data_IF_968503546930
#
_entry.id   IF_968503546930
#
_cell.length_a   1.000
_cell.length_b   1.000
_cell.length_c   1.000
_cell.angle_alpha   90.00
_cell.angle_beta   90.00
_cell.angle_gamma   90.00
#
_symmetry.space_group_name_H-M   'P 1'
#
loop_
_entity.id
_entity.type
_entity.pdbx_description
1 polymer ?
#
# COMPACT_ATOMS: atom_id res chain seq x y z
N UNK A 1 -30.92 19.65 -15.83
CA UNK A 1 -30.89 19.11 -14.35
C UNK A 1 -29.52 18.28 -14.50
N UNK A 2 -29.15 18.50 -12.92
CA UNK A 2 -28.15 17.85 -12.70
C UNK A 2 -27.93 16.26 -12.77
N UNK A 3 -27.12 15.51 -13.07
CA UNK A 3 -26.81 14.60 -13.78
C UNK A 3 -27.40 13.59 -12.13
N UNK A 4 -27.78 12.60 -12.26
CA UNK A 4 -28.16 10.80 -11.54
C UNK A 4 -27.31 10.35 -11.46
N UNK A 5 -26.64 10.63 -10.35
CA UNK A 5 -25.72 9.83 -9.06
C UNK A 5 -26.31 8.60 -8.27
N UNK A 6 -25.46 7.67 -8.27
CA UNK A 6 -25.45 6.21 -7.70
C UNK A 6 -24.40 6.22 -6.69
N UNK A 7 -24.09 5.80 -5.54
CA UNK A 7 -23.10 5.94 -4.45
C UNK A 7 -22.89 5.08 -4.01
N UNK A 8 -21.60 4.17 -4.07
CA UNK A 8 -21.08 2.87 -3.30
C UNK A 8 -20.38 2.90 -2.55
N UNK A 9 -20.95 2.60 -1.18
CA UNK A 9 -19.93 2.97 0.31
C UNK A 9 -20.66 4.28 0.40
N UNK A 10 -20.93 4.08 2.38
CA UNK A 10 -21.58 4.94 2.93
C UNK A 10 -20.52 5.20 4.42
N UNK A 11 -19.06 5.04 3.90
CA UNK A 11 -18.25 5.23 4.81
C UNK A 11 -18.09 6.74 5.00
N UNK A 12 -16.45 6.83 5.97
CA UNK A 12 -15.99 7.70 6.04
C UNK A 12 -15.20 8.70 4.51
N UNK A 13 -15.27 7.97 3.77
CA UNK A 13 -15.19 8.67 2.21
C UNK A 13 -16.67 9.56 1.88
N UNK A 14 -17.44 8.78 2.03
CA UNK A 14 -18.94 9.50 1.10
C UNK A 14 -19.07 10.64 2.73
N UNK A 15 -18.83 10.52 3.69
CA UNK A 15 -19.17 11.24 4.68
C UNK A 15 -18.19 13.24 4.53
N UNK A 16 -16.85 12.72 3.64
CA UNK A 16 -16.24 13.68 3.37
C UNK A 16 -16.49 14.55 2.15
N UNK A 17 -17.25 13.86 1.56
CA UNK A 17 -17.35 14.32 0.24
C UNK A 17 -19.05 14.86 -0.17
N UNK A 18 -19.91 14.37 1.01
CA UNK A 18 -21.16 13.83 0.33
C UNK A 18 -21.77 15.21 0.58
N UNK A 19 -21.77 16.74 0.54
CA UNK A 19 -21.96 18.05 0.17
C UNK A 19 -21.70 18.55 -1.01
N UNK A 20 -20.52 18.11 -1.61
CA UNK A 20 -19.58 17.92 -2.69
C UNK A 20 -20.65 17.62 -3.29
N UNK A 21 -21.03 16.12 -3.08
CA UNK A 21 -21.75 15.66 -4.22
C UNK A 21 -22.90 16.21 -4.94
N UNK A 22 -23.76 16.14 -3.07
CA UNK A 22 -25.40 17.01 -3.23
C UNK A 22 -25.16 18.15 -3.99
N UNK A 23 -24.64 19.27 -4.50
CA UNK A 23 -24.32 20.37 -5.20
C UNK A 23 -23.97 19.98 -6.59
N UNK A 24 -23.43 18.98 -6.75
CA UNK A 24 -23.04 18.91 -8.05
C UNK A 24 -23.85 17.82 -9.07
N UNK A 25 -24.50 16.88 -8.32
CA UNK A 25 -25.27 15.53 -8.83
C UNK A 25 -26.63 15.34 -8.23
N UNK A 26 -27.95 14.92 -8.87
CA UNK A 26 -29.05 14.62 -8.21
C UNK A 26 -28.76 13.28 -7.44
N UNK A 27 -28.50 12.78 -6.22
CA UNK A 27 -28.00 11.77 -6.04
C UNK A 27 -29.52 10.77 -5.46
N UNK A 28 -29.49 9.82 -6.29
CA UNK A 28 -30.80 9.28 -6.51
C UNK A 28 -30.57 7.16 -5.77
N UNK A 29 -29.70 7.20 -5.45
CA UNK A 29 -29.19 5.86 -4.54
C UNK A 29 -28.00 5.87 -3.54
N UNK A 30 -27.94 5.31 -2.49
CA UNK A 30 -26.74 4.56 -1.88
C UNK A 30 -27.11 3.54 -1.16
N UNK A 31 -25.71 2.70 -1.30
CA UNK A 31 -25.24 1.07 -1.08
C UNK A 31 -24.21 0.78 -0.78
N UNK A 32 -24.43 0.20 0.31
CA UNK A 32 -23.62 -0.78 0.96
C UNK A 32 -23.59 -1.92 1.03
N UNK A 33 -22.44 -2.79 1.57
CA UNK A 33 -22.18 -4.14 1.54
C UNK A 33 -22.72 -4.69 3.29
N UNK A 34 -22.13 -3.67 4.12
CA UNK A 34 -22.75 -3.67 5.27
C UNK A 34 -24.09 -3.77 5.96
N UNK A 35 -24.44 -5.10 6.02
CA UNK A 35 -25.84 -5.49 5.76
C UNK A 35 -26.59 -4.90 7.16
N UNK A 36 -26.03 -4.87 8.43
CA UNK A 36 -26.68 -3.90 9.24
C UNK A 36 -27.57 -2.48 8.93
N UNK A 37 -26.40 -1.87 7.87
CA UNK A 37 -27.06 -0.82 7.38
C UNK A 37 -28.02 -0.19 6.51
N UNK A 38 -28.75 -1.34 6.10
CA UNK A 38 -29.42 -1.93 4.87
C UNK A 38 -30.60 -1.08 6.02
N UNK A 39 -31.65 -0.32 4.93
CA UNK A 39 -32.81 0.25 5.53
C UNK A 39 -32.72 1.65 6.19
N UNK A 40 -31.31 1.60 7.03
CA UNK A 40 -31.73 2.96 7.61
C UNK A 40 -31.25 4.45 6.65
N UNK A 41 -31.01 5.04 7.43
CA UNK A 41 -31.43 6.39 6.83
C UNK A 41 -29.25 6.99 7.28
N UNK A 42 -28.43 7.68 6.03
CA UNK A 42 -27.39 8.38 6.46
C UNK A 42 -27.16 9.59 5.62
N UNK A 43 -26.95 10.58 5.58
CA UNK A 43 -26.84 11.82 5.18
C UNK A 43 -28.00 12.43 4.06
N UNK A 44 -28.97 11.76 4.83
CA UNK A 44 -30.37 12.21 4.03
C UNK A 44 -30.56 11.22 3.02
N UNK A 45 -30.20 10.00 2.98
CA UNK A 45 -29.83 8.86 2.42
C UNK A 45 -30.57 7.58 3.17
N UNK A 46 -31.39 6.76 2.63
CA UNK A 46 -31.59 5.19 2.90
C UNK A 46 -30.74 4.06 1.78
N UNK A 47 -30.03 3.97 3.05
CA UNK A 47 -28.80 2.48 2.39
C UNK A 47 -29.28 1.36 1.73
N UNK A 48 -29.40 1.10 0.65
CA UNK A 48 -29.74 -0.06 0.26
C UNK A 48 -28.78 -1.39 0.31
N UNK A 49 -29.39 -2.33 -0.26
CA UNK A 49 -28.55 -3.75 -0.74
C UNK A 49 -28.39 -3.52 -1.89
N UNK A 50 -26.94 -3.95 -2.14
CA UNK A 50 -25.93 -3.28 -3.80
C UNK A 50 -27.09 -4.36 -4.75
N UNK A 51 -27.38 -5.58 -4.55
CA UNK A 51 -28.09 -5.93 -5.28
C UNK A 51 -29.09 -5.69 -6.28
N UNK A 52 -29.64 -4.77 -5.35
CA UNK A 52 -31.05 -3.44 -6.12
C UNK A 52 -30.43 -2.43 -6.95
N UNK A 53 -28.93 -2.65 -7.39
CA UNK A 53 -28.12 -1.26 -8.23
C UNK A 53 -29.31 -0.98 -9.36
N UNK A 54 -29.40 -2.04 -10.06
CA UNK A 54 -30.11 -2.09 -11.24
C UNK A 54 -31.63 -1.57 -11.03
N UNK A 55 -32.36 -1.41 -10.26
CA UNK A 55 -33.54 -1.22 -10.13
C UNK A 55 -33.31 0.42 -9.66
N UNK A 56 -32.23 1.34 -10.12
CA UNK A 56 -32.23 2.42 -9.43
C UNK A 56 -31.99 3.28 -10.97
N UNK A 57 -32.46 4.34 -11.74
CA UNK A 57 -32.23 5.05 -12.98
C UNK A 57 -31.24 6.09 -12.45
N UNK A 58 -29.99 5.58 -12.57
CA UNK A 58 -29.03 6.52 -12.28
C UNK A 58 -27.96 6.92 -13.62
N UNK A 59 -27.17 8.18 -14.04
CA UNK A 59 -26.70 7.85 -15.15
C UNK A 59 -25.27 7.27 -14.58
N UNK A 60 -24.40 7.88 -13.69
CA UNK A 60 -23.12 7.64 -13.00
C UNK A 60 -23.51 7.07 -11.84
N UNK A 61 -22.23 5.99 -11.28
CA UNK A 61 -21.85 5.40 -10.22
C UNK A 61 -20.52 6.00 -9.84
N UNK A 62 -20.40 6.71 -8.52
CA UNK A 62 -19.28 6.41 -7.42
C UNK A 62 -19.21 5.57 -6.43
N UNK A 63 -17.74 5.53 -6.81
CA UNK A 63 -17.42 4.30 -5.86
C UNK A 63 -16.82 5.50 -4.30
N UNK A 64 -16.96 5.04 -3.03
CA UNK A 64 -16.85 5.96 -2.31
C UNK A 64 -16.17 4.88 -0.66
N UNK A 65 -15.67 4.24 -1.38
CA UNK A 65 -14.56 3.10 -0.38
C UNK A 65 -13.12 3.54 -1.21
N UNK A 66 -12.06 4.12 -0.42
CA UNK A 66 -10.48 4.02 -0.93
C UNK A 66 -10.03 2.77 -0.62
N UNK A 67 -10.38 1.56 0.23
CA UNK A 67 -9.68 0.10 0.90
C UNK A 67 -10.29 -0.69 0.09
N UNK A 68 -11.26 -0.41 -0.64
CA UNK A 68 -11.83 -1.65 -1.34
C UNK A 68 -12.12 -1.07 -3.00
N UNK A 69 -12.04 -0.17 -3.65
CA UNK A 69 -12.18 -0.10 -4.33
C UNK A 69 -12.27 -1.00 -5.91
N UNK A 70 -11.38 -1.69 -5.90
CA UNK A 70 -11.41 -2.89 -7.00
C UNK A 70 -12.17 -4.02 -6.41
N UNK A 71 -12.74 -4.24 -5.28
CA UNK A 71 -13.39 -4.96 -5.09
C UNK A 71 -15.07 -4.65 -5.58
N UNK A 72 -14.99 -3.57 -5.00
CA UNK A 72 -16.60 -2.91 -4.96
C UNK A 72 -16.64 -3.05 -6.49
N UNK A 73 -15.46 -2.14 -7.36
CA UNK A 73 -15.97 -2.37 -9.07
C UNK A 73 -16.20 -3.07 -9.68
N UNK A 74 -15.60 -4.38 -9.07
CA UNK A 74 -16.08 -5.75 -9.70
C UNK A 74 -17.07 -6.42 -9.60
N UNK A 75 -17.39 -6.00 -8.04
CA UNK A 75 -19.06 -6.64 -7.60
C UNK A 75 -19.76 -5.78 -8.54
N UNK A 76 -19.75 -3.94 -8.71
CA UNK A 76 -20.76 -3.66 -9.68
C UNK A 76 -20.57 -3.84 -11.25
N UNK A 77 -19.98 -4.06 -11.46
CA UNK A 77 -19.54 -4.96 -13.15
C UNK A 77 -20.43 -6.09 -12.81
N UNK A 78 -20.08 -7.08 -11.92
CA UNK A 78 -20.71 -8.68 -12.11
C UNK A 78 -22.54 -8.81 -11.78
N UNK A 79 -22.48 -7.21 -11.16
CA UNK A 79 -24.12 -7.20 -10.68
C UNK A 79 -25.12 -6.11 -12.09
N UNK A 80 -23.96 -5.95 -13.14
CA UNK A 80 -24.14 -5.87 -14.15
C UNK A 80 -24.75 -4.18 -14.96
N UNK A 81 -23.64 -3.16 -13.73
CA UNK A 81 -23.44 -1.99 -13.56
C UNK A 81 -22.14 -1.62 -15.61
N UNK A 82 -23.04 -1.57 -16.16
CA UNK A 82 -21.52 -0.97 -16.97
C UNK A 82 -20.64 -0.16 -16.38
N UNK A 83 -19.38 -0.41 -17.35
CA UNK A 83 -18.32 0.28 -16.73
C UNK A 83 -18.03 1.64 -17.02
N UNK A 84 -18.46 2.13 -18.14
CA UNK A 84 -18.46 3.44 -18.46
C UNK A 84 -19.58 4.41 -17.56
N UNK A 85 -20.48 3.76 -16.87
CA UNK A 85 -21.22 4.62 -15.88
C UNK A 85 -20.34 4.83 -14.38
N UNK A 86 -19.60 4.02 -14.26
CA UNK A 86 -18.60 4.00 -13.20
C UNK A 86 -17.95 4.87 -13.59
N UNK A 87 -17.58 6.29 -12.49
CA UNK A 87 -16.81 7.48 -12.65
C UNK A 87 -15.51 6.61 -11.55
N UNK A 88 -14.08 6.90 -12.66
CA UNK A 88 -12.90 6.49 -12.39
C UNK A 88 -12.57 7.11 -11.15
N UNK A 89 -11.70 6.24 -10.21
CA UNK A 89 -11.17 6.78 -9.18
C UNK A 89 -10.11 7.07 -9.10
N UNK A 90 -8.94 7.64 -8.60
CA UNK A 90 -8.02 7.97 -8.43
C UNK A 90 -6.66 7.00 -9.14
N UNK A 91 -7.14 5.60 -8.33
CA UNK A 91 -6.48 4.60 -8.91
C UNK A 91 -6.86 3.92 -9.99
N UNK A 92 -8.06 3.97 -10.86
CA UNK A 92 -8.63 3.49 -11.82
C UNK A 92 -8.27 4.81 -12.99
N UNK A 93 -7.87 6.10 -12.90
CA UNK A 93 -7.60 6.51 -14.03
C UNK A 93 -6.40 6.82 -14.85
N UNK A 94 -6.78 6.91 -16.19
CA UNK A 94 -6.33 6.65 -17.20
C UNK A 94 -3.95 7.44 -17.04
N UNK A 95 -4.67 8.68 -16.53
CA UNK A 95 -3.47 9.04 -15.81
C UNK A 95 -2.80 8.12 -14.90
N UNK A 96 -3.21 7.54 -13.57
CA UNK A 96 -2.37 7.02 -12.74
C UNK A 96 -1.58 5.91 -13.42
N UNK A 97 -2.53 4.96 -14.39
CA UNK A 97 -2.24 3.90 -14.99
C UNK A 97 -0.94 4.06 -15.87
N UNK A 98 -1.12 5.14 -16.76
CA UNK A 98 -0.01 5.24 -17.34
C UNK A 98 1.38 5.73 -17.17
N UNK A 99 1.52 6.39 -15.38
CA UNK A 99 2.32 6.44 -14.84
C UNK A 99 3.23 5.11 -14.74
N UNK A 100 2.25 4.04 -14.32
CA UNK A 100 2.37 2.43 -13.61
C UNK A 100 3.06 1.95 -15.23
N UNK A 101 2.47 2.06 -15.95
CA UNK A 101 3.23 1.28 -17.48
C UNK A 101 4.44 1.97 -17.73
N UNK A 102 4.60 3.63 -17.90
CA UNK A 102 5.92 4.23 -18.08
C UNK A 102 6.77 4.00 -17.45
N UNK A 103 6.32 3.38 -15.79
CA UNK A 103 8.13 3.03 -15.14
C UNK A 103 8.46 1.60 -15.84
N UNK A 104 7.10 0.73 -15.70
CA UNK A 104 7.64 -0.40 -16.06
C UNK A 104 8.65 -0.38 -17.53
N UNK A 105 8.36 0.44 -18.77
CA UNK A 105 8.75 0.70 -19.75
C UNK A 105 10.39 1.27 -19.76
N UNK A 106 10.36 1.97 -18.93
CA UNK A 106 11.53 2.82 -18.26
C UNK A 106 12.32 1.69 -17.94
N UNK A 107 12.09 0.48 -16.94
CA UNK A 107 13.03 -0.03 -16.20
C UNK A 107 14.17 -0.40 -17.23
N UNK A 108 15.46 -0.65 -16.67
CA UNK A 108 16.78 -0.76 -17.68
C UNK A 108 17.76 -1.63 -16.89
N UNK A 109 17.04 -2.52 -15.88
CA UNK A 109 18.01 -3.34 -14.63
C UNK A 109 16.86 -4.92 -14.60
N UNK A 110 18.01 -6.10 -14.56
CA UNK A 110 17.40 -7.12 -14.17
C UNK A 110 16.46 -7.08 -12.48
N UNK A 111 17.48 -6.46 -12.09
CA UNK A 111 17.75 -6.63 -9.94
C UNK A 111 17.25 -5.30 -9.65
N UNK A 112 16.77 -5.74 -8.20
CA UNK A 112 15.96 -4.30 -7.77
C UNK A 112 16.37 -4.72 -6.02
N UNK A 113 16.76 -3.78 -5.13
CA UNK A 113 16.92 -4.38 -3.47
C UNK A 113 15.45 -3.70 -3.27
N UNK A 114 14.99 -4.48 -2.26
CA UNK A 114 13.66 -3.75 -1.67
C UNK A 114 14.20 -3.60 0.15
N UNK A 115 14.32 -2.62 0.61
CA UNK A 115 15.27 -1.93 1.78
C UNK A 115 14.58 -2.03 2.67
N UNK A 116 14.31 -2.76 3.63
CA UNK A 116 13.55 -3.01 4.80
C UNK A 116 14.34 -1.95 5.36
N UNK A 117 13.40 -1.44 7.04
CA UNK A 117 14.25 -0.63 7.96
C UNK A 117 14.96 -1.05 9.40
N UNK A 118 15.41 -2.56 9.45
CA UNK A 118 15.37 -3.61 9.86
C UNK A 118 16.92 -3.14 10.90
N UNK A 119 17.09 -3.41 11.61
CA UNK A 119 18.35 -2.96 12.37
C UNK A 119 19.63 -3.50 12.17
N UNK A 120 19.99 -4.83 11.21
CA UNK A 120 20.76 -5.30 10.48
C UNK A 120 21.34 -4.31 9.32
N UNK A 121 20.45 -3.41 8.87
CA UNK A 121 20.63 -2.33 7.90
C UNK A 121 21.28 -1.15 8.19
N UNK A 122 22.36 -1.24 7.49
CA UNK A 122 23.87 0.16 7.93
C UNK A 122 23.74 1.06 6.65
N UNK A 123 24.42 2.26 7.14
CA UNK A 123 25.00 3.34 6.17
C UNK A 123 25.59 3.08 5.17
N UNK A 124 26.55 1.93 5.42
CA UNK A 124 27.57 1.71 4.52
C UNK A 124 26.55 0.67 3.31
N UNK A 125 26.05 -0.41 3.92
CA UNK A 125 24.99 -0.86 2.58
C UNK A 125 24.28 0.12 1.94
N UNK A 126 24.15 1.16 2.46
CA UNK A 126 23.14 1.89 1.01
C UNK A 126 23.99 2.68 0.66
N UNK A 127 25.38 3.30 1.00
CA UNK A 127 26.49 3.59 0.05
C UNK A 127 26.90 2.65 -0.64
N UNK A 128 27.05 1.80 -0.56
CA UNK A 128 27.35 0.56 -1.19
C UNK A 128 26.44 0.43 -2.29
N UNK A 129 25.04 0.19 -2.25
CA UNK A 129 23.94 0.36 -3.27
C UNK A 129 23.79 1.67 -4.15
N UNK A 130 24.29 2.62 -3.25
CA UNK A 130 24.78 3.85 -4.39
C UNK A 130 26.28 3.84 -5.20
N UNK A 131 26.87 3.39 -4.81
CA UNK A 131 28.01 3.81 -5.31
C UNK A 131 27.86 2.81 -6.53
N UNK A 132 27.06 1.81 -6.62
CA UNK A 132 26.56 0.43 -7.77
C UNK A 132 25.44 1.23 -8.45
N UNK A 133 25.24 2.13 -8.28
CA UNK A 133 24.02 2.62 -9.12
C UNK A 133 22.58 1.74 -8.77
N UNK A 134 22.48 0.86 -7.71
CA UNK A 134 21.53 -0.12 -7.87
C UNK A 134 20.25 0.62 -7.48
N UNK A 135 19.01 -0.50 -8.20
CA UNK A 135 17.57 0.23 -8.20
C UNK A 135 16.99 -0.51 -6.78
N UNK A 136 16.44 0.35 -6.28
CA UNK A 136 15.87 0.28 -5.04
C UNK A 136 14.58 0.72 -4.24
N UNK A 137 13.87 -0.45 -4.02
CA UNK A 137 12.95 0.36 -3.43
C UNK A 137 13.07 0.60 -1.86
N UNK A 138 13.11 1.90 -1.35
CA UNK A 138 12.86 2.06 0.50
C UNK A 138 11.23 2.54 0.59
N UNK A 139 11.50 2.56 2.20
CA UNK A 139 9.91 2.54 2.58
C UNK A 139 9.88 3.73 3.91
N UNK A 140 9.29 3.81 4.48
CA UNK A 140 8.47 4.51 5.69
C UNK A 140 9.69 5.86 6.00
N UNK A 141 10.45 5.83 6.70
CA UNK A 141 10.96 6.62 7.48
C UNK A 141 12.92 6.75 6.87
N UNK A 142 13.25 5.37 5.80
CA UNK A 142 14.38 5.70 5.66
C UNK A 142 15.14 7.00 5.00
N UNK A 143 14.24 8.07 4.89
CA UNK A 143 14.61 9.41 4.81
C UNK A 143 15.63 9.89 5.84
N UNK A 144 15.51 9.47 7.53
CA UNK A 144 16.60 9.41 8.25
C UNK A 144 18.39 8.94 7.62
N UNK A 145 18.28 8.24 7.09
CA UNK A 145 19.73 8.01 6.47
C UNK A 145 19.83 9.02 5.17
N UNK A 146 19.26 10.40 4.81
CA UNK A 146 19.68 11.60 4.00
C UNK A 146 20.47 12.14 4.17
N UNK A 147 20.41 12.61 5.61
CA UNK A 147 21.86 13.39 5.97
C UNK A 147 22.92 12.71 6.25
N UNK A 148 22.88 11.83 6.76
CA UNK A 148 24.11 11.01 7.06
C UNK A 148 24.71 9.69 5.46
N UNK A 149 24.21 9.89 4.68
CA UNK A 149 24.52 9.20 3.27
C UNK A 149 23.71 10.03 2.01
N UNK A 150 24.65 9.93 0.88
CA UNK A 150 24.22 10.20 -0.19
C UNK A 150 22.91 9.22 -0.73
N UNK A 151 22.84 8.46 -0.21
CA UNK A 151 21.81 7.25 -0.73
C UNK A 151 20.62 8.08 -1.21
N UNK A 152 20.17 7.70 -2.44
CA UNK A 152 18.40 7.84 -2.82
C UNK A 152 17.69 6.77 -3.14
N UNK A 153 16.65 6.41 -2.81
CA UNK A 153 16.35 5.12 -3.36
C UNK A 153 15.56 5.54 -5.00
N UNK A 154 15.38 4.76 -5.75
CA UNK A 154 15.02 4.44 -6.70
C UNK A 154 13.24 4.43 -7.29
N UNK A 155 12.93 4.45 -5.84
CA UNK A 155 11.52 3.96 -5.40
C UNK A 155 10.78 4.26 -4.33
N UNK A 156 9.91 4.96 -3.40
CA UNK A 156 9.85 5.31 -2.07
C UNK A 156 8.74 4.67 -2.09
N UNK A 157 7.95 3.78 -0.94
CA UNK A 157 6.54 3.47 -0.91
C UNK A 157 6.31 3.51 0.77
N UNK A 158 4.90 3.95 1.18
CA UNK A 158 4.49 4.35 2.28
C UNK A 158 3.04 3.70 2.35
N UNK A 159 2.63 2.26 3.20
CA UNK A 159 1.51 1.87 3.20
C UNK A 159 0.35 2.24 4.93
N UNK A 160 1.59 2.27 5.48
CA UNK A 160 0.70 2.29 7.28
C UNK A 160 0.16 3.78 7.67
N UNK A 161 -0.40 3.95 8.01
CA UNK A 161 -1.89 5.10 8.43
C UNK A 161 -0.93 5.87 9.24
N UNK A 162 -0.62 4.96 10.50
CA UNK A 162 0.20 5.82 11.50
C UNK A 162 1.57 6.30 11.15
N UNK A 163 2.18 5.21 10.07
CA UNK A 163 3.58 6.32 9.92
C UNK A 163 2.97 7.66 8.73
N UNK A 164 1.96 7.10 8.11
CA UNK A 164 1.83 8.18 7.40
C UNK A 164 1.46 9.38 7.67
N UNK A 165 0.36 9.50 8.35
CA UNK A 165 0.01 10.65 9.37
C UNK A 165 1.13 11.59 10.45
N UNK A 166 1.48 10.08 11.13
CA UNK A 166 2.93 10.76 12.25
C UNK A 166 3.81 11.61 11.11
N UNK A 167 3.98 11.02 9.93
CA UNK A 167 5.30 11.91 9.33
C UNK A 167 4.64 12.55 8.28
N UNK A 168 3.74 13.14 7.92
CA UNK A 168 3.30 13.29 6.38
C UNK A 168 4.05 15.01 6.00
N UNK A 169 4.51 15.39 6.77
CA UNK A 169 5.21 16.95 6.30
C UNK A 169 6.17 16.05 5.65
N UNK A 170 7.13 15.20 6.50
CA UNK A 170 7.97 14.82 5.64
C UNK A 170 8.38 14.05 4.09
N UNK A 171 7.57 13.14 4.57
CA UNK A 171 7.39 12.57 3.33
C UNK A 171 6.47 13.32 1.96
N UNK A 172 5.93 14.26 2.20
CA UNK A 172 4.93 15.30 1.15
C UNK A 172 6.55 16.08 0.67
N UNK A 173 7.22 16.28 1.51
CA UNK A 173 8.64 16.93 1.13
C UNK A 173 9.80 16.17 0.19
N UNK A 174 9.29 14.39 0.44
CA UNK A 174 10.27 13.69 -0.18
C UNK A 174 9.89 14.49 -2.12
N UNK A 175 11.18 14.19 -2.83
CA UNK A 175 11.12 14.57 -4.37
C UNK A 175 12.28 13.30 -4.49
N UNK A 176 12.23 13.81 -6.54
CA UNK A 176 13.62 13.33 -6.84
C UNK A 176 13.23 11.55 -7.61
N UNK A 177 12.50 10.89 -6.72
CA UNK A 177 11.97 9.79 -7.12
C UNK A 177 10.52 9.72 -7.20
N UNK A 178 10.30 8.49 -7.52
CA UNK A 178 8.41 7.86 -7.57
C UNK A 178 8.04 7.56 -6.25
N UNK A 179 6.75 7.72 -6.25
CA UNK A 179 6.35 7.72 -4.57
C UNK A 179 5.15 6.89 -5.02
N UNK A 180 5.03 5.70 -4.13
CA UNK A 180 4.03 4.60 -4.11
C UNK A 180 3.21 4.49 -3.03
N UNK A 181 1.76 4.92 -3.15
CA UNK A 181 0.80 5.25 -2.06
C UNK A 181 -0.14 4.31 -2.16
N UNK A 182 -0.94 3.90 -1.11
CA UNK A 182 -1.97 3.05 -1.15
C UNK A 182 -3.39 3.77 -1.40
N UNK A 183 -4.18 3.73 -2.17
CA UNK A 183 -5.32 4.65 -2.14
C UNK A 183 -6.12 5.16 -1.03
N UNK A 184 -6.01 4.27 0.15
CA UNK A 184 -6.65 4.75 1.46
C UNK A 184 -5.81 6.05 1.82
N UNK A 185 -4.54 6.20 1.77
CA UNK A 185 -3.75 7.30 2.04
C UNK A 185 -4.18 8.63 1.01
N UNK A 186 -4.78 8.36 0.44
CA UNK A 186 -4.67 10.09 -0.32
C UNK A 186 -5.52 11.11 0.23
N UNK A 187 -5.72 10.71 1.84
CA UNK A 187 -6.64 11.62 2.92
C UNK A 187 -5.89 11.93 3.37
N UNK A 188 -4.62 11.23 3.75
CA UNK A 188 -3.16 11.88 4.84
C UNK A 188 -2.02 12.43 4.01
N UNK A 189 -1.84 12.20 2.77
CA UNK A 189 -0.58 12.52 2.14
C UNK A 189 -0.89 13.21 0.49
N UNK A 190 -0.08 14.08 0.23
CA UNK A 190 -0.41 15.25 -1.37
C UNK A 190 -0.05 14.53 -2.17
N UNK A 191 -1.37 14.22 -3.28
CA UNK A 191 -1.02 14.35 -4.24
C UNK A 191 -0.33 14.63 -5.38
N UNK A 192 1.23 14.66 -5.36
CA UNK A 192 2.56 15.58 -6.87
C UNK A 192 2.08 14.52 -8.00
N UNK A 193 3.11 15.30 -8.63
CA UNK A 193 3.06 14.30 -10.10
C UNK A 193 3.92 13.02 -9.82
N UNK A 194 4.88 12.84 -9.17
CA UNK A 194 5.97 11.67 -8.72
C UNK A 194 5.12 10.76 -8.02
N UNK A 195 3.72 10.56 -7.63
CA UNK A 195 3.09 9.78 -6.54
C UNK A 195 2.19 8.48 -7.68
N UNK A 196 2.20 8.04 -7.86
CA UNK A 196 1.50 6.36 -8.22
C UNK A 196 0.79 5.91 -7.14
N UNK A 197 -0.54 5.63 -7.57
CA UNK A 197 -1.20 5.07 -6.52
C UNK A 197 -1.82 3.33 -6.82
N UNK A 198 -1.62 2.60 -5.43
CA UNK A 198 -2.03 1.34 -6.09
C UNK A 198 -2.95 0.65 -5.33
N UNK A 199 -3.50 -0.04 -5.64
CA UNK A 199 -4.69 -1.10 -4.68
C UNK A 199 -4.20 -1.82 -4.10
N UNK A 200 -5.31 -2.62 -2.98
CA UNK A 200 -4.95 -3.64 -2.09
C UNK A 200 -6.11 -4.39 -2.41
N UNK A 201 -5.93 -6.09 -2.11
CA UNK A 201 -6.87 -7.02 -1.80
C UNK A 201 -7.14 -7.19 -0.66
N UNK A 202 -7.58 -6.09 0.27
CA UNK A 202 -7.76 -6.45 1.79
C UNK A 202 -8.12 -7.63 2.29
N UNK A 203 -8.24 -8.11 3.15
CA UNK A 203 -8.94 -9.07 3.67
C UNK A 203 -9.60 -8.90 4.42
N UNK A 204 -10.84 -9.41 5.21
CA UNK A 204 -11.88 -9.10 5.78
C UNK A 204 -11.17 -7.92 7.17
N UNK A 205 -12.67 -7.68 7.69
CA UNK A 205 -12.50 -7.10 8.36
C UNK A 205 -11.53 -6.42 9.28
N UNK A 206 -11.47 -7.58 9.60
CA UNK A 206 -10.23 -7.56 11.32
C UNK A 206 -8.98 -8.06 10.95
N UNK A 207 -8.78 -8.22 9.65
CA UNK A 207 -7.13 -8.35 8.75
C UNK A 207 -6.88 -9.54 9.55
N UNK A 208 -6.97 -10.45 9.70
CA UNK A 208 -6.38 -12.22 10.18
C UNK A 208 -6.15 -12.48 8.91
N UNK A 209 -5.87 -12.63 8.26
CA UNK A 209 -4.89 -13.63 7.25
C UNK A 209 -4.65 -12.58 6.07
N UNK A 210 -3.35 -12.97 5.49
CA UNK A 210 -2.98 -12.59 4.07
C UNK A 210 -3.66 -12.72 2.63
N UNK A 211 -3.63 -12.40 1.42
CA UNK A 211 -4.62 -12.39 1.06
C UNK A 211 -3.30 -12.92 -0.44
N UNK A 212 -4.21 -13.51 -1.34
CA UNK A 212 -3.36 -13.79 -2.87
C UNK A 212 -2.66 -12.81 -3.60
N UNK A 213 -1.30 -13.08 -3.72
CA UNK A 213 -0.13 -12.11 -4.24
C UNK A 213 -0.69 -11.91 -6.02
N UNK A 214 -0.78 -10.80 -6.29
CA UNK A 214 -1.30 -10.18 -7.45
C UNK A 214 0.28 -9.40 -8.31
N UNK A 215 0.35 -9.52 -9.25
CA UNK A 215 1.11 -8.00 -10.12
C UNK A 215 0.68 -7.03 -10.62
N UNK A 216 -0.85 -6.89 -10.45
CA UNK A 216 -1.42 -5.96 -10.70
C UNK A 216 -1.26 -4.81 -9.87
N UNK A 217 -0.99 -3.37 -10.66
CA UNK A 217 -1.18 -2.46 -8.93
C UNK A 217 -2.45 -1.92 -8.74
N UNK A 218 -3.17 -2.05 -9.68
CA UNK A 218 -4.93 -1.94 -9.27
C UNK A 218 -5.05 -2.96 -7.81
N UNK A 219 -4.37 -4.08 -7.46
CA UNK A 219 -5.24 -5.33 -6.68
C UNK A 219 -3.97 -6.10 -6.17
N UNK A 220 -2.76 -5.36 -5.39
CA UNK A 220 -2.25 -6.03 -4.99
C UNK A 220 -2.43 -6.96 -3.26
N UNK A 221 -1.74 -8.14 -3.70
CA UNK A 221 -2.04 -8.38 -2.54
C UNK A 221 -1.68 -8.21 -1.07
N UNK A 222 -2.35 -8.26 0.06
CA UNK A 222 -1.71 -7.52 1.64
C UNK A 222 -1.26 -8.74 2.50
N UNK A 223 -0.29 -8.62 2.84
CA UNK A 223 0.76 -9.36 4.32
C UNK A 223 0.88 -8.65 4.97
N UNK A 224 0.44 -7.34 5.60
CA UNK A 224 0.68 -6.90 6.86
C UNK A 224 2.53 -6.06 6.75
N UNK A 225 2.91 -6.07 5.70
CA UNK A 225 4.05 -5.12 5.62
C UNK A 225 4.42 -4.79 4.23
N UNK A 226 4.81 -3.51 4.24
CA UNK A 226 5.02 -2.61 3.18
C UNK A 226 6.07 -3.47 2.15
N UNK A 227 6.91 -4.27 2.53
CA UNK A 227 7.73 -5.08 2.08
C UNK A 227 6.98 -5.91 0.91
N UNK A 228 5.74 -6.78 1.05
CA UNK A 228 5.34 -7.37 0.75
C UNK A 228 4.75 -6.76 -0.82
N UNK A 229 4.13 -6.10 -0.41
CA UNK A 229 3.78 -4.78 -1.21
C UNK A 229 4.90 -4.20 -2.57
N UNK A 230 5.46 -4.16 -2.12
CA UNK A 230 6.96 -3.76 -2.55
C UNK A 230 7.36 -5.17 -3.65
N UNK A 231 7.29 -6.06 -3.14
CA UNK A 231 7.58 -7.32 -3.80
C UNK A 231 6.97 -7.08 -5.15
N UNK A 232 5.37 -7.33 -4.80
CA UNK A 232 4.66 -7.42 -6.00
C UNK A 232 4.67 -6.10 -7.17
N UNK A 233 5.12 -4.84 -6.60
CA UNK A 233 5.33 -3.92 -7.33
C UNK A 233 6.45 -3.68 -8.19
N UNK A 234 7.81 -4.59 -7.98
CA UNK A 234 8.84 -4.98 -8.49
C UNK A 234 8.66 -5.88 -9.58
N UNK A 235 7.59 -7.14 -9.43
CA UNK A 235 7.31 -8.05 -9.97
C UNK A 235 6.45 -7.04 -11.41
N UNK A 236 5.60 -6.12 -10.87
CA UNK A 236 4.88 -5.86 -11.79
C UNK A 236 5.89 -5.17 -12.12
N UNK A 237 6.90 -3.87 -12.44
CA UNK A 237 7.54 -3.42 -13.03
C UNK A 237 8.51 -4.43 -13.75
N UNK A 238 8.48 -5.32 -13.56
CA UNK A 238 9.37 -6.12 -14.82
C UNK A 238 11.06 -6.95 -13.93
N UNK A 239 11.18 -6.74 -13.07
CA UNK A 239 12.26 -7.21 -12.50
C UNK A 239 12.17 -8.15 -12.22
N UNK A 240 13.40 -9.38 -12.79
CA UNK A 240 13.45 -11.14 -12.15
C UNK A 240 14.50 -11.15 -11.41
N UNK A 241 15.01 -10.15 -10.68
CA UNK A 241 15.49 -10.50 -9.43
C UNK A 241 15.48 -9.82 -8.24
N UNK A 242 14.94 -10.41 -7.04
CA UNK A 242 14.73 -9.21 -5.84
C UNK A 242 15.10 -9.60 -4.91
N UNK A 243 16.53 -8.87 -4.54
CA UNK A 243 16.66 -8.58 -2.84
C UNK A 243 16.39 -8.29 -1.96
N UNK A 244 16.03 -9.02 -1.11
CA UNK A 244 15.83 -8.40 0.36
C UNK A 244 16.98 -8.04 1.04
N UNK A 245 16.53 -6.60 1.61
CA UNK A 245 18.00 -5.98 2.61
C UNK A 245 17.57 -5.42 3.49
N UNK A 246 18.06 -5.51 5.41
CA UNK A 246 17.61 -4.85 6.25
C UNK A 246 15.76 -5.55 6.50
N UNK A 247 15.33 -6.67 6.24
CA UNK A 247 14.35 -7.60 6.38
C UNK A 247 14.56 -8.23 7.46
N UNK A 248 14.55 -8.25 8.55
CA UNK A 248 15.20 -8.76 9.73
C UNK A 248 14.26 -9.76 10.30
N UNK A 249 13.06 -9.64 10.00
CA UNK A 249 11.95 -10.24 10.94
C UNK A 249 12.14 -11.02 12.16
N UNK A 250 12.88 -10.28 12.92
CA UNK A 250 12.60 -10.04 14.13
C UNK A 250 12.55 -9.24 14.76
N UNK A 251 11.04 -9.18 15.70
CA UNK A 251 10.53 -7.75 16.77
C UNK A 251 11.63 -7.62 18.20
N UNK A 252 11.76 -7.26 18.50
CA UNK A 252 12.03 -7.15 20.12
C UNK A 252 11.01 -6.68 20.61
N UNK A 253 10.27 -7.13 21.25
CA UNK A 253 9.11 -6.32 22.70
C UNK A 253 9.91 -5.45 23.25
N UNK A 254 10.29 -4.15 23.37
CA UNK A 254 10.67 -3.85 25.02
C UNK A 254 9.77 -2.57 25.55
N UNK A 255 8.70 -3.78 26.29
CA UNK A 255 8.00 -2.86 27.08
C UNK A 255 6.73 -1.92 26.66
N UNK A 256 6.25 -2.38 25.48
CA UNK A 256 5.73 -1.14 24.68
C UNK A 256 3.86 -1.18 25.45
N UNK A 257 3.20 0.08 25.42
CA UNK A 257 2.06 -0.22 26.11
C UNK A 257 0.88 -0.54 25.16
N UNK A 258 0.30 -0.95 24.93
CA UNK A 258 -0.58 -1.19 24.56
C UNK A 258 -1.82 0.12 24.43
N UNK A 259 -2.34 0.89 23.45
CA UNK A 259 -2.57 2.03 23.27
C UNK A 259 -4.27 2.01 23.25
N UNK A 260 -4.46 0.78 21.73
CA UNK A 260 -5.97 0.40 21.13
C UNK A 260 -5.84 -1.28 20.88
N UNK A 261 -6.67 -1.58 20.24
CA UNK A 261 -6.62 -3.06 19.31
C UNK A 261 -5.50 -3.20 18.56
N UNK A 262 -4.40 -3.71 19.27
CA UNK A 262 -3.50 -3.78 17.73
C UNK A 262 -2.66 -2.10 17.70
N UNK A 263 -2.94 -1.77 18.38
CA UNK A 263 -1.49 -0.21 18.17
C UNK A 263 -0.88 0.01 19.47
N UNK A 264 0.18 0.05 19.64
CA UNK A 264 1.17 0.26 20.95
C UNK A 264 1.84 1.72 20.85
N UNK A 265 2.39 1.94 21.85
CA UNK A 265 3.29 3.20 22.32
C UNK A 265 4.82 2.84 22.36
N UNK A 266 5.73 3.42 21.48
CA UNK A 266 6.59 3.37 21.69
C UNK A 266 7.79 3.68 22.75
N UNK A 267 8.39 3.08 23.18
CA UNK A 267 9.27 3.22 24.37
C UNK A 267 10.53 3.63 23.55
N UNK A 268 11.21 3.45 22.63
CA UNK A 268 12.13 3.48 22.17
C UNK A 268 12.65 2.99 20.93
N UNK A 269 13.62 3.00 20.24
CA UNK A 269 14.09 2.11 19.49
C UNK A 269 14.64 1.09 19.38
N UNK A 270 14.28 0.52 19.14
CA UNK A 270 15.19 -1.28 19.15
C UNK A 270 14.99 -1.86 17.85
N UNK A 271 14.38 -1.99 17.00
CA UNK A 271 13.54 -3.08 15.80
C UNK A 271 14.50 -2.17 14.27
N UNK A 272 14.73 -1.30 14.09
CA UNK A 272 15.30 -0.25 12.87
C UNK A 272 16.45 0.28 12.84
N UNK A 273 17.00 0.58 12.02
CA UNK A 273 18.41 1.41 11.65
C UNK A 273 19.12 2.28 12.39
N UNK A 274 17.77 3.07 12.42
CA UNK A 274 18.14 4.55 13.03
C UNK A 274 17.30 4.58 14.40
N UNK A 275 18.48 5.31 15.03
CA UNK A 275 18.25 5.36 16.53
C UNK A 275 16.84 6.30 16.90
N UNK A 276 16.11 7.07 15.60
CA UNK A 276 14.92 8.27 15.95
C UNK A 276 13.84 7.70 15.23
N UNK A 277 14.01 6.86 14.78
CA UNK A 277 12.79 6.31 13.76
C UNK A 277 12.03 6.09 14.89
N UNK A 278 11.26 5.37 16.32
CA UNK A 278 10.45 5.78 16.70
C UNK A 278 10.63 5.87 18.11
N UNK A 279 10.39 7.49 18.35
CA UNK A 279 10.38 8.19 19.43
C UNK A 279 9.78 7.61 20.08
N UNK A 280 10.03 7.61 21.78
CA UNK A 280 9.23 7.30 22.79
C UNK A 280 7.89 8.35 22.72
N UNK A 281 6.52 7.64 23.18
CA UNK A 281 5.44 8.06 22.48
C UNK A 281 4.98 7.79 21.66
N UNK A 282 5.76 7.25 20.13
CA UNK A 282 4.45 7.51 19.10
C UNK A 282 3.62 6.10 18.68
N UNK A 283 3.19 6.77 18.50
CA UNK A 283 1.83 5.13 18.22
C UNK A 283 2.37 4.62 16.52
N UNK A 284 2.25 3.29 16.64
CA UNK A 284 2.29 2.41 15.63
C UNK A 284 1.55 1.35 15.67
N UNK A 285 1.31 0.69 14.65
CA UNK A 285 0.67 -0.62 14.60
C UNK A 285 1.58 -1.81 14.94
N UNK A 286 1.35 -2.73 15.79
CA UNK A 286 1.72 -4.34 16.46
C UNK A 286 1.91 -5.05 14.88
N UNK A 287 3.15 -5.18 14.55
CA UNK A 287 3.36 -6.14 13.51
C UNK A 287 2.78 -7.70 13.33
N UNK A 288 2.37 -8.53 12.47
CA UNK A 288 1.39 -9.62 12.49
C UNK A 288 2.24 -10.41 12.25
N UNK A 289 3.53 -10.83 12.69
CA UNK A 289 4.76 -12.08 11.93
C UNK A 289 4.21 -12.98 11.20
N UNK A 290 3.28 -13.90 11.66
CA UNK A 290 2.37 -15.00 11.15
C UNK A 290 1.72 -14.89 9.78
N UNK A 291 0.93 -13.31 9.59
CA UNK A 291 0.31 -13.37 8.28
C UNK A 291 1.46 -12.64 7.30
N UNK A 292 2.43 -12.26 7.90
CA UNK A 292 3.51 -11.49 7.05
C UNK A 292 4.12 -12.84 6.48
N UNK A 293 4.66 -13.64 7.65
CA UNK A 293 5.11 -14.81 7.25
C UNK A 293 4.31 -15.87 5.70
N UNK A 294 3.26 -16.24 6.11
CA UNK A 294 2.23 -16.62 5.07
C UNK A 294 2.29 -16.06 3.94
N UNK A 295 2.30 -14.51 3.70
CA UNK A 295 2.58 -13.59 2.88
C UNK A 295 3.43 -14.13 1.69
N UNK A 296 4.89 -14.29 2.92
CA UNK A 296 6.33 -14.47 2.35
C UNK A 296 6.11 -15.72 1.64
N UNK A 297 5.31 -16.57 1.91
CA UNK A 297 5.51 -17.96 1.37
C UNK A 297 4.93 -17.57 0.28
N UNK A 298 3.40 -17.10 -0.16
CA UNK A 298 2.71 -16.95 -1.12
C UNK A 298 3.37 -15.99 -1.81
N UNK A 299 4.16 -15.31 -1.73
CA UNK A 299 4.75 -14.71 -2.97
C UNK A 299 5.79 -15.56 -2.93
N UNK A 300 6.68 -16.41 -2.83
CA UNK A 300 7.72 -17.18 -2.73
C UNK A 300 7.31 -17.60 -3.92
N UNK A 301 5.97 -18.62 -3.82
CA UNK A 301 5.43 -19.18 -4.72
C UNK A 301 4.82 -19.18 -6.21
N UNK A 302 4.25 -17.29 -6.02
CA UNK A 302 4.20 -16.76 -7.08
C UNK A 302 5.00 -16.35 -8.09
N UNK A 303 6.06 -16.01 -7.38
CA UNK A 303 7.62 -15.32 -8.11
C UNK A 303 7.96 -16.67 -8.58
N UNK A 304 7.92 -17.97 -8.30
CA UNK A 304 8.56 -18.95 -8.90
C UNK A 304 7.86 -19.34 -10.14
N UNK A 305 6.53 -19.21 -9.80
CA UNK A 305 5.73 -19.55 -11.45
C UNK A 305 5.37 -18.62 -12.33
N UNK A 306 5.89 -17.42 -12.04
CA UNK A 306 6.62 -16.32 -12.82
C UNK A 306 7.68 -16.31 -13.49
N UNK A 307 9.01 -17.19 -12.75
CA UNK A 307 10.60 -17.40 -12.98
C UNK A 307 11.36 -16.01 -12.66
N UNK A 308 10.45 -15.27 -11.25
CA UNK A 308 10.93 -14.41 -10.31
C UNK A 308 11.76 -14.80 -9.59
N UNK A 309 13.21 -14.37 -8.96
CA UNK A 309 13.56 -14.59 -8.22
C UNK A 309 13.39 -13.81 -7.07
N UNK A 310 13.19 -14.54 -5.68
CA UNK A 310 13.19 -13.42 -4.22
C UNK A 310 14.00 -14.00 -3.57
N UNK A 311 15.54 -13.44 -3.20
CA UNK A 311 16.32 -13.61 -2.22
C UNK A 311 16.56 -12.86 -1.33
N UNK A 312 17.17 -13.43 -0.24
CA UNK A 312 17.10 -12.46 1.03
C UNK A 312 18.70 -12.15 1.12
N UNK A 313 19.40 -10.89 1.11
CA UNK A 313 20.60 -10.35 1.07
C UNK A 313 20.62 -9.80 2.75
N UNK A 314 19.31 -10.07 3.66
CA UNK A 314 19.60 -9.74 4.88
C UNK A 314 21.15 -10.06 5.64
N UNK A 315 21.51 -9.19 6.52
CA UNK A 315 22.41 -9.95 7.46
C UNK A 315 22.04 -10.05 8.48
N UNK A 316 22.01 -11.47 8.91
CA UNK A 316 21.39 -12.10 10.22
C UNK A 316 19.77 -12.12 9.34
N UNK A 317 18.95 -11.65 11.45
CA UNK A 317 17.54 -12.12 11.14
C UNK A 317 16.98 -13.05 11.17
N UNK A 318 15.72 -13.02 10.97
CA UNK A 318 14.82 -15.05 11.07
C UNK A 318 13.82 -15.11 9.92
N UNK A 319 14.37 -14.09 9.36
CA UNK A 319 13.30 -14.65 7.79
C UNK A 319 14.56 -15.78 6.70
N UNK A 320 13.54 -17.03 7.07
CA UNK A 320 14.07 -18.00 6.21
C UNK A 320 13.18 -18.58 5.42
N UNK A 321 12.31 -17.85 4.69
CA UNK A 321 11.30 -18.22 3.65
C UNK A 321 12.05 -18.08 2.22
N UNK A 322 12.99 -17.65 2.38
CA UNK A 322 13.78 -17.17 0.70
C UNK A 322 15.21 -17.29 0.70
N UNK A 323 15.85 -17.99 -0.64
CA UNK A 323 17.40 -18.29 -0.09
C UNK A 323 18.12 -17.05 0.08
N UNK A 324 19.45 -17.30 0.74
CA UNK A 324 20.15 -16.33 1.07
C UNK A 324 21.72 -16.20 0.45
N UNK A 325 21.86 -15.04 0.14
CA UNK A 325 23.19 -14.48 -0.46
C UNK A 325 23.28 -13.06 0.31
N UNK A 326 24.60 -12.93 0.53
CA UNK A 326 25.45 -11.71 1.12
C UNK A 326 25.02 -10.41 0.38
N UNK A 327 25.08 -9.28 0.50
CA UNK A 327 25.02 -8.04 -0.35
C UNK A 327 26.34 -8.42 -1.33
N UNK A 328 27.58 -8.82 -0.44
CA UNK A 328 29.04 -8.75 -1.52
C UNK A 328 28.46 -9.72 -2.88
N UNK A 329 27.81 -10.60 -2.90
CA UNK A 329 27.51 -11.76 -3.38
C UNK A 329 26.78 -11.36 -4.27
N UNK A 330 25.37 -10.54 -4.08
CA UNK A 330 24.53 -9.90 -4.42
C UNK A 330 24.84 -8.49 -5.75
N UNK A 331 26.05 -8.33 -4.72
CA UNK A 331 26.70 -7.01 -5.84
C UNK A 331 27.82 -7.60 -6.71
N UNK A 332 28.45 -9.09 -6.51
CA UNK A 332 29.13 -9.11 -7.99
C UNK A 332 28.20 -9.45 -8.80
#
# INVERSE_FOLDING_TARGET
MPSKLAIFGCGSDLSTNIEKLKKEFEIVGVFDNNSELHGKEKHGFKISNPEKILTFNFETLKICSLANTTKIRAQVIDLGVPEEKIIPTPLWCDRNLAKWTKLRNERNRERVFIIGNGPSLTLEDLNLLHLNNEACFAFNKIYLAFEESDFRPTYYMVEDTLVAKNNARKIDALHGFPKFYPEHLLRTLMMSNDVLIFGQNLPNANYEMATEPSSEPTDFGWGSTVTCTAIQAAIYLGFSKIHLLGVDFNFEWSGEKVSEKNVLIGQGETNHFHKDYRPAGEKWNAPKMDITESHYILLQEFAARIGVEIINSTRGGKLEVFPRVSLEQALA
#
